data_IF_900498185427
#
_entry.id   IF_900498185427
#
_cell.length_a   1.000
_cell.length_b   1.000
_cell.length_c   1.000
_cell.angle_alpha   90.00
_cell.angle_beta   90.00
_cell.angle_gamma   90.00
#
_symmetry.space_group_name_H-M   'P 1'
#
loop_
_entity.id
_entity.type
_entity.pdbx_description
1 polymer ?
#
# COMPACT_ATOMS: atom_id res chain seq x y z
N UNK A 1 11.40 4.75 15.39
CA UNK A 1 10.12 3.85 15.21
C UNK A 1 9.60 3.00 16.34
N UNK A 2 10.10 3.09 17.58
CA UNK A 2 9.64 3.35 18.95
C UNK A 2 8.83 3.56 19.09
N UNK A 3 8.24 4.81 18.97
CA UNK A 3 7.26 5.78 19.24
C UNK A 3 5.57 5.65 18.35
N UNK A 4 5.98 4.77 17.52
CA UNK A 4 5.01 4.38 16.60
C UNK A 4 3.96 3.25 16.99
N UNK A 5 5.24 2.10 17.81
CA UNK A 5 5.01 0.99 18.35
C UNK A 5 4.50 0.99 19.91
N UNK A 6 5.03 2.29 20.72
CA UNK A 6 4.25 2.77 22.27
C UNK A 6 2.66 3.48 21.85
N UNK A 7 1.81 2.55 22.67
CA UNK A 7 0.37 3.33 22.39
C UNK A 7 0.41 4.74 23.12
N UNK A 8 1.26 4.63 24.20
CA UNK A 8 1.22 6.08 24.99
C UNK A 8 1.67 7.49 24.55
N UNK A 9 2.24 6.87 23.34
CA UNK A 9 3.08 8.16 22.15
C UNK A 9 2.16 8.93 22.18
N UNK A 10 2.27 10.61 22.33
CA UNK A 10 1.28 11.65 21.30
C UNK A 10 1.14 10.86 20.45
N UNK A 11 -0.21 11.26 19.75
CA UNK A 11 -0.87 11.42 18.73
C UNK A 11 -0.09 11.68 17.40
N UNK A 12 0.95 12.52 17.66
CA UNK A 12 1.40 13.56 16.78
C UNK A 12 2.57 13.12 16.13
N UNK A 13 3.32 12.22 17.31
CA UNK A 13 4.37 11.41 17.19
C UNK A 13 4.08 10.45 15.97
N UNK A 14 3.05 9.72 16.29
CA UNK A 14 2.60 8.46 15.79
C UNK A 14 2.61 8.53 14.29
N UNK A 15 1.49 9.59 13.97
CA UNK A 15 1.32 10.50 12.76
C UNK A 15 2.44 10.73 12.05
N UNK A 16 3.03 11.40 12.79
CA UNK A 16 4.43 11.58 11.87
C UNK A 16 5.25 10.18 11.59
N UNK A 17 5.31 9.28 12.34
CA UNK A 17 6.33 8.14 12.25
C UNK A 17 5.46 7.14 11.22
N UNK A 18 3.89 7.13 11.26
CA UNK A 18 2.94 6.49 9.70
C UNK A 18 3.61 7.08 8.56
N UNK A 19 3.43 8.76 8.46
CA UNK A 19 3.66 9.13 7.32
C UNK A 19 5.39 8.91 6.83
N UNK A 20 6.51 9.05 7.75
CA UNK A 20 7.31 8.42 7.35
C UNK A 20 7.67 7.32 6.91
N UNK A 21 7.02 6.02 7.43
CA UNK A 21 7.05 4.99 7.08
C UNK A 21 6.34 4.48 5.40
N UNK A 22 4.84 5.49 5.54
CA UNK A 22 4.25 4.74 4.24
C UNK A 22 5.38 5.94 2.85
N UNK A 23 5.96 7.25 3.41
CA UNK A 23 6.88 7.83 2.42
C UNK A 23 7.71 7.17 1.97
N UNK A 24 8.94 6.47 3.09
CA UNK A 24 9.90 5.43 2.65
C UNK A 24 9.34 4.45 2.14
N UNK A 25 7.76 3.68 2.31
CA UNK A 25 7.66 2.37 1.79
C UNK A 25 7.32 3.12 -0.02
N UNK A 26 7.09 4.15 -0.49
CA UNK A 26 6.46 4.56 -1.36
C UNK A 26 7.84 4.53 -2.19
N UNK A 27 8.90 6.11 -1.54
CA UNK A 27 10.18 5.66 -2.35
C UNK A 27 10.69 4.25 -2.43
N UNK A 28 10.89 3.19 -1.54
CA UNK A 28 11.62 2.16 -1.81
C UNK A 28 10.69 1.35 -3.05
N UNK A 29 9.95 0.95 -2.88
CA UNK A 29 8.82 0.28 -3.76
C UNK A 29 8.77 0.93 -4.99
N UNK A 30 8.20 2.35 -5.49
CA UNK A 30 8.67 2.93 -6.34
C UNK A 30 9.94 2.86 -7.31
N UNK A 31 11.41 3.37 -6.23
CA UNK A 31 12.45 3.01 -6.71
C UNK A 31 12.51 1.56 -7.17
N UNK A 32 12.65 0.60 -6.69
CA UNK A 32 12.52 -1.08 -7.50
C UNK A 32 11.56 -0.78 -8.17
N UNK A 33 10.35 -0.33 -8.53
CA UNK A 33 9.67 -0.45 -9.78
C UNK A 33 10.28 0.40 -11.02
N UNK A 34 11.17 1.53 -10.52
CA UNK A 34 11.44 2.38 -11.46
C UNK A 34 13.10 1.11 -12.26
N UNK A 35 13.53 0.88 -11.47
CA UNK A 35 14.70 -0.15 -11.81
C UNK A 35 13.98 -1.07 -12.57
N UNK A 36 13.23 -2.44 -12.08
CA UNK A 36 12.12 -2.96 -13.00
C UNK A 36 11.47 -2.62 -14.05
N UNK A 37 11.48 -1.52 -14.31
CA UNK A 37 10.45 -1.01 -15.70
C UNK A 37 11.69 -1.26 -16.71
N UNK A 38 13.27 -1.01 -16.80
CA UNK A 38 14.12 -1.85 -17.38
C UNK A 38 14.48 -3.05 -17.77
N UNK A 39 13.69 -3.96 -16.96
CA UNK A 39 14.35 -5.59 -16.91
C UNK A 39 13.34 -6.48 -17.00
N UNK A 40 12.23 -5.50 -16.64
CA UNK A 40 11.30 -6.75 -16.83
C UNK A 40 10.60 -6.56 -18.18
N UNK A 41 10.25 -7.79 -18.63
CA UNK A 41 10.39 -8.41 -20.34
C UNK A 41 8.46 -7.78 -20.36
N UNK A 42 7.66 -7.14 -21.37
CA UNK A 42 6.55 -6.82 -21.41
C UNK A 42 5.95 -8.18 -21.90
N UNK A 43 4.45 -8.83 -21.07
CA UNK A 43 3.75 -9.74 -21.88
C UNK A 43 2.25 -9.13 -22.05
N UNK A 44 1.67 -9.46 -22.71
CA UNK A 44 0.08 -8.75 -22.95
C UNK A 44 -0.89 -10.54 -22.89
N UNK A 45 -0.88 -10.77 -21.74
CA UNK A 45 -1.63 -11.67 -21.48
C UNK A 45 -2.79 -11.68 -21.09
N UNK A 46 -3.89 -12.01 -21.22
CA UNK A 46 -5.16 -11.60 -20.18
C UNK A 46 -5.04 -12.56 -18.90
N UNK A 47 -4.56 -13.68 -19.02
CA UNK A 47 -4.76 -14.11 -17.69
C UNK A 47 -3.35 -13.36 -16.34
N UNK A 48 -2.60 -12.67 -16.86
CA UNK A 48 -2.22 -11.46 -16.30
C UNK A 48 -2.91 -9.94 -15.43
N UNK A 49 -3.94 -10.13 -16.50
CA UNK A 49 -5.23 -8.88 -15.88
C UNK A 49 -5.87 -9.90 -15.00
N UNK A 50 -6.25 -11.02 -15.63
CA UNK A 50 -7.23 -11.56 -14.19
C UNK A 50 -6.11 -11.70 -12.52
N UNK A 51 -5.11 -11.93 -13.24
CA UNK A 51 -4.51 -11.92 -12.07
C UNK A 51 -4.11 -10.99 -11.03
N UNK A 52 -3.75 -9.82 -12.04
CA UNK A 52 -3.77 -8.11 -11.14
C UNK A 52 -5.19 -7.62 -10.91
N UNK A 53 -5.98 -8.09 -11.20
CA UNK A 53 -7.09 -7.56 -10.31
C UNK A 53 -7.96 -8.59 -9.37
N UNK A 54 -7.42 -10.09 -9.28
CA UNK A 54 -7.71 -10.61 -8.63
C UNK A 54 -6.49 -9.94 -7.57
N UNK A 55 -5.91 -10.55 -7.29
CA UNK A 55 -4.86 -10.36 -6.26
C UNK A 55 -4.73 -8.61 -5.73
N UNK A 56 -4.95 -7.87 -6.64
CA UNK A 56 -5.76 -6.59 -6.08
C UNK A 56 -6.69 -6.08 -5.30
N UNK A 57 -7.80 -7.14 -5.57
CA UNK A 57 -8.73 -7.03 -4.80
C UNK A 57 -8.34 -7.75 -3.43
N UNK A 58 -7.83 -9.07 -3.66
CA UNK A 58 -7.84 -9.74 -2.78
C UNK A 58 -6.97 -8.88 -1.64
N UNK A 59 -5.67 -8.05 -2.06
CA UNK A 59 -4.83 -7.62 -1.03
C UNK A 59 -5.62 -5.97 -0.21
N UNK A 60 -6.82 -5.67 -1.45
CA UNK A 60 -7.41 -4.30 -0.23
C UNK A 60 -9.03 -5.13 0.72
N UNK A 61 -9.22 -6.87 -0.10
CA UNK A 61 -9.69 -6.93 1.47
C UNK A 61 -9.25 -7.55 2.26
N UNK A 62 -8.07 -7.69 2.68
CA UNK A 62 -7.09 -7.82 3.36
C UNK A 62 -7.22 -6.60 4.47
N UNK A 63 -7.27 -5.75 3.71
CA UNK A 63 -6.38 -4.15 4.50
C UNK A 63 -7.98 -3.92 4.86
N UNK A 64 -8.90 -4.10 4.71
CA UNK A 64 -10.20 -3.66 4.99
C UNK A 64 -10.93 -5.14 6.23
N UNK A 65 -10.47 -6.45 6.17
CA UNK A 65 -10.17 -7.07 7.14
C UNK A 65 -9.37 -6.98 8.58
N UNK A 66 -8.52 -6.49 8.41
CA UNK A 66 -7.73 -6.04 9.51
C UNK A 66 -8.01 -5.09 9.78
N UNK A 67 -8.64 -4.04 8.96
CA UNK A 67 -9.54 -2.89 10.00
C UNK A 67 -10.62 -3.49 11.00
N UNK A 68 -11.32 -3.99 10.24
CA UNK A 68 -12.86 -5.07 11.21
C UNK A 68 -12.25 -5.41 12.16
N UNK A 69 -11.02 -6.23 12.35
CA UNK A 69 -11.08 -7.44 12.96
C UNK A 69 -10.21 -7.25 14.05
N UNK A 70 -9.49 -5.75 14.07
CA UNK A 70 -8.44 -5.44 14.74
C UNK A 70 -8.44 -3.69 14.78
N UNK A 71 -9.59 -3.50 14.53
CA UNK A 71 -9.74 -1.87 14.45
C UNK A 71 -9.17 -1.33 16.00
N UNK A 72 -8.97 -1.67 17.34
CA UNK A 72 -8.58 -1.75 18.28
C UNK A 72 -7.52 -1.68 18.37
N UNK A 73 -6.54 -2.34 18.07
CA UNK A 73 -4.78 -2.60 17.88
C UNK A 73 -4.26 -1.80 17.49
N UNK A 74 -3.14 -1.36 18.26
CA UNK A 74 -2.46 -0.32 18.42
C UNK A 74 -1.58 0.05 16.84
N UNK A 75 -1.04 -1.28 16.16
CA UNK A 75 -0.34 -1.84 14.95
C UNK A 75 -1.31 -1.42 13.78
N UNK A 76 -2.78 -1.77 14.09
CA UNK A 76 -3.65 -1.66 12.52
C UNK A 76 -3.24 -0.85 11.85
N UNK A 77 -3.27 0.49 12.12
CA UNK A 77 -2.87 1.48 11.03
C UNK A 77 -1.34 1.44 10.01
N UNK A 78 -0.30 0.63 11.07
CA UNK A 78 0.58 0.21 10.59
C UNK A 78 -0.15 -0.86 9.09
N UNK A 79 -0.29 -1.77 9.42
CA UNK A 79 -0.40 -3.18 8.96
C UNK A 79 -1.26 -2.65 7.72
N UNK A 80 -2.05 -1.89 7.71
CA UNK A 80 -2.80 -1.01 6.49
C UNK A 80 -2.10 -1.15 5.59
N UNK A 81 -1.32 0.37 6.28
CA UNK A 81 -0.10 1.27 4.96
C UNK A 81 0.31 0.00 4.58
N UNK A 82 1.22 -0.97 5.70
CA UNK A 82 1.56 -1.77 4.70
C UNK A 82 1.25 -2.78 3.53
N UNK A 83 -0.11 -3.15 3.70
CA UNK A 83 -0.99 -3.58 2.81
C UNK A 83 -1.09 -3.11 1.49
N UNK A 84 -1.27 -1.51 1.71
CA UNK A 84 -1.74 -0.73 0.40
C UNK A 84 -0.27 -0.75 -0.42
N UNK A 85 0.68 -0.50 0.91
CA UNK A 85 2.45 -0.87 -0.08
C UNK A 85 2.38 -1.96 -0.85
N UNK A 86 1.90 -3.16 -0.34
CA UNK A 86 2.32 -3.97 -1.40
C UNK A 86 0.97 -4.13 -2.46
N UNK A 87 -0.01 -3.84 -1.97
CA UNK A 87 -0.67 -3.36 -3.36
C UNK A 87 -0.16 -2.69 -4.22
N UNK A 88 0.35 -0.91 -4.40
CA UNK A 88 0.93 -0.47 -5.39
C UNK A 88 2.45 -1.15 -5.75
N UNK A 89 2.94 -2.14 -4.99
CA UNK A 89 4.02 -3.03 -5.81
C UNK A 89 3.69 -3.92 -6.38
N UNK A 90 2.27 -4.66 -6.17
CA UNK A 90 2.22 -5.80 -6.84
C UNK A 90 1.49 -5.39 -8.46
N UNK A 91 0.47 -4.06 -8.20
CA UNK A 91 0.39 -3.51 -9.52
C UNK A 91 0.99 -2.85 -10.08
N UNK A 92 2.00 -2.59 -9.75
CA UNK A 92 3.12 -1.73 -10.63
C UNK A 92 3.80 -2.77 -11.25
N UNK A 93 4.19 -3.68 -10.65
CA UNK A 93 5.24 -4.55 -11.21
C UNK A 93 4.19 -5.55 -12.27
N UNK A 94 2.74 -5.62 -11.99
CA UNK A 94 1.55 -5.94 -13.11
C UNK A 94 1.69 -5.12 -14.26
N UNK A 95 1.30 -3.94 -14.33
CA UNK A 95 1.75 -2.51 -14.98
C UNK A 95 2.81 -2.49 -15.89
N UNK A 96 3.88 -3.14 -15.24
CA UNK A 96 4.92 -3.12 -15.76
C UNK A 96 5.47 -3.86 -17.16
N UNK A 97 4.67 -5.23 -16.67
CA UNK A 97 4.23 -6.55 -16.93
C UNK A 97 3.60 -6.25 -18.40
N UNK A 98 2.31 -5.51 -18.19
CA UNK A 98 0.91 -5.23 -18.81
C UNK A 98 1.39 -4.17 -19.96
N UNK A 99 2.69 -3.40 -20.29
CA UNK A 99 3.21 -2.02 -20.44
C UNK A 99 2.52 -2.14 -22.02
N UNK A 100 1.82 -1.39 -23.22
CA UNK A 100 1.07 0.21 -22.00
C UNK A 100 0.23 0.18 -21.61
N UNK A 101 -1.03 -0.88 -21.79
CA UNK A 101 -2.05 -0.98 -21.35
C UNK A 101 -2.03 -1.01 -19.98
N UNK A 102 -1.42 -1.65 -19.00
CA UNK A 102 -0.87 -1.95 -17.87
C UNK A 102 -0.68 -0.74 -16.43
N UNK A 103 -0.71 0.16 -17.38
CA UNK A 103 -0.47 1.47 -16.47
C UNK A 103 -1.05 2.50 -15.93
N UNK A 104 -2.65 1.86 -16.14
CA UNK A 104 -3.82 2.04 -15.21
C UNK A 104 -3.83 1.25 -14.25
N UNK A 105 -3.26 -0.17 -14.22
CA UNK A 105 -2.99 -0.55 -12.53
C UNK A 105 -1.97 -0.19 -12.01
N UNK A 106 -0.99 0.56 -12.10
CA UNK A 106 0.22 0.89 -11.60
C UNK A 106 -0.73 2.28 -11.12
N UNK A 107 -1.52 3.27 -11.59
CA UNK A 107 -2.26 4.50 -11.45
C UNK A 107 -3.66 3.77 -9.98
N UNK A 108 -4.13 2.46 -10.43
CA UNK A 108 -4.87 1.50 -9.48
C UNK A 108 -4.51 1.29 -8.39
N UNK A 109 -2.95 0.67 -8.40
CA UNK A 109 -1.95 0.63 -7.37
C UNK A 109 -1.70 1.96 -6.15
N UNK A 110 -1.60 2.88 -6.68
CA UNK A 110 -0.80 4.20 -6.14
C UNK A 110 -2.24 4.58 -5.34
N UNK A 111 -3.69 4.99 -6.25
CA UNK A 111 -4.51 5.52 -5.71
C UNK A 111 -4.91 4.48 -4.40
N UNK A 112 -4.66 3.60 -4.40
CA UNK A 112 -4.98 1.97 -3.57
C UNK A 112 -4.25 2.84 -2.03
N UNK A 113 -2.99 3.08 -2.45
CA UNK A 113 -2.28 3.34 -1.10
C UNK A 113 -2.06 4.25 -1.06
N UNK A 114 -2.73 5.80 -1.29
CA UNK A 114 -3.14 6.86 -1.01
C UNK A 114 -4.31 7.02 -0.37
N UNK A 115 -5.21 5.99 -0.53
CA UNK A 115 -6.44 5.79 0.39
C UNK A 115 -6.43 5.04 1.52
N UNK A 116 -5.44 3.60 1.62
CA UNK A 116 -5.21 3.10 2.83
C UNK A 116 -4.56 4.22 3.53
N UNK A 117 -3.46 4.70 3.32
CA UNK A 117 -2.72 5.96 4.26
C UNK A 117 -3.70 6.83 4.62
N UNK A 118 -4.59 7.53 3.76
CA UNK A 118 -5.31 8.40 4.30
C UNK A 118 -5.92 8.01 4.90
N UNK A 119 -6.71 6.90 5.14
CA UNK A 119 -7.61 5.98 6.13
C UNK A 119 -7.11 5.86 7.43
N UNK A 120 -5.97 5.45 7.30
CA UNK A 120 -4.78 5.40 8.63
C UNK A 120 -4.25 6.36 9.30
N UNK A 121 -4.36 7.58 8.51
CA UNK A 121 -4.02 8.37 8.99
C UNK A 121 -4.94 9.62 9.65
N UNK A 122 -6.46 9.47 9.30
CA UNK A 122 -7.66 9.89 9.94
C UNK A 122 -8.21 9.17 11.23
N UNK A 123 -7.85 7.98 11.18
CA UNK A 123 -8.24 6.63 12.17
C UNK A 123 -7.22 7.21 13.80
N UNK A 124 -6.03 7.42 13.07
CA UNK A 124 -4.94 8.18 14.43
C UNK A 124 -5.37 9.33 14.84
N UNK A 125 -6.00 9.97 13.77
CA UNK A 125 -6.69 11.20 14.65
C UNK A 125 -7.81 11.21 15.33
N UNK A 126 -8.59 10.14 15.01
CA UNK A 126 -10.11 10.00 15.95
C UNK A 126 -10.00 9.26 16.77
N UNK A 127 -8.70 8.58 17.21
CA UNK A 127 -8.76 7.59 18.94
C UNK A 127 -7.66 8.85 19.94
N UNK A 128 -8.02 10.47 19.48
CA UNK A 128 -7.88 11.25 20.69
C UNK A 128 -8.72 11.01 21.95
#
# INVERSE_FOLDING_TARGET
MEALLDPKAPSSLRLRGLRLYAGFLLVLQGGVLLLLAWVVPRASHPLLWALALGGGLWLLFQAEASWQREGEEPLTPLRVVGLGGALFFFLGVMGLLLWPGGFLLFLLGALGFLYLWYRSERALLARK
#
